data_IF_033863522907
#
_entry.id   IF_033863522907
#
_cell.length_a   1.000
_cell.length_b   1.000
_cell.length_c   1.000
_cell.angle_alpha   90.00
_cell.angle_beta   90.00
_cell.angle_gamma   90.00
#
_symmetry.space_group_name_H-M   'P 1'
#
loop_
_entity.id
_entity.type
_entity.pdbx_description
1 polymer ?
#
# COMPACT_ATOMS: atom_id res chain seq x y z
N UNK A 1 5.82 5.81 -46.41
CA UNK A 1 4.64 6.42 -46.24
C UNK A 1 3.80 5.52 -45.16
N UNK A 2 3.71 5.74 -44.26
CA UNK A 2 2.41 4.92 -43.35
C UNK A 2 1.40 4.35 -44.02
N UNK A 3 0.72 3.42 -44.66
CA UNK A 3 -0.63 3.17 -44.98
C UNK A 3 -1.64 3.62 -44.30
N UNK A 4 -2.17 4.92 -45.03
CA UNK A 4 -3.09 5.53 -44.53
C UNK A 4 -4.52 4.80 -44.43
N UNK A 5 -5.15 4.15 -43.07
CA UNK A 5 -6.01 3.38 -43.00
C UNK A 5 -6.97 4.09 -41.91
N UNK A 6 -8.14 3.94 -42.82
CA UNK A 6 -9.30 4.36 -41.54
C UNK A 6 -9.17 3.78 -39.96
N UNK A 7 -10.11 4.52 -39.35
CA UNK A 7 -9.63 4.18 -38.19
C UNK A 7 -10.64 2.96 -37.29
N UNK A 8 -11.65 2.46 -38.24
CA UNK A 8 -12.32 0.90 -38.10
C UNK A 8 -11.24 -0.13 -38.60
N UNK A 9 -11.23 -0.11 -39.79
CA UNK A 9 -9.71 -0.29 -40.32
C UNK A 9 -8.46 -0.93 -39.08
N UNK A 10 -8.11 -0.06 -38.54
CA UNK A 10 -7.15 -0.17 -38.07
C UNK A 10 -7.61 -0.46 -36.74
N UNK A 11 -8.55 -0.66 -35.95
CA UNK A 11 -9.25 -0.82 -34.23
C UNK A 11 -9.40 -2.37 -34.63
N UNK A 12 -10.02 -2.91 -35.72
CA UNK A 12 -10.22 -4.56 -36.17
C UNK A 12 -9.09 -4.89 -36.75
N UNK A 13 -7.98 -4.22 -37.21
CA UNK A 13 -6.31 -5.04 -37.23
C UNK A 13 -5.86 -5.46 -35.95
N UNK A 14 -5.80 -4.29 -35.29
CA UNK A 14 -4.85 -4.34 -34.19
C UNK A 14 -5.88 -5.17 -32.79
N UNK A 15 -7.24 -5.83 -33.03
CA UNK A 15 -7.77 -6.54 -32.07
C UNK A 15 -7.42 -7.90 -32.63
N UNK A 16 -7.62 -8.27 -33.86
CA UNK A 16 -7.26 -9.49 -34.77
C UNK A 16 -5.82 -10.04 -34.35
N UNK A 17 -4.66 -8.71 -34.07
CA UNK A 17 -3.18 -8.99 -34.13
C UNK A 17 -3.01 -9.59 -32.54
N UNK A 18 -3.95 -8.86 -31.32
CA UNK A 18 -4.25 -8.99 -30.34
C UNK A 18 -5.00 -10.74 -29.71
N UNK A 19 -5.67 -10.68 -30.53
CA UNK A 19 -6.47 -11.96 -30.76
C UNK A 19 -5.43 -13.80 -31.04
N UNK A 20 -5.20 -13.44 -32.09
CA UNK A 20 -3.85 -14.04 -33.38
C UNK A 20 -3.12 -14.25 -31.72
N UNK A 21 -2.02 -13.18 -31.13
CA UNK A 21 -1.14 -13.46 -30.19
C UNK A 21 -1.76 -13.83 -29.29
N UNK A 22 -2.98 -13.71 -28.37
CA UNK A 22 -3.34 -14.70 -27.15
C UNK A 22 -3.30 -15.83 -27.50
N UNK A 23 -4.10 -16.26 -28.69
CA UNK A 23 -4.19 -17.68 -29.21
C UNK A 23 -2.48 -18.75 -29.08
N UNK A 24 -1.59 -18.14 -29.82
CA UNK A 24 -0.30 -18.27 -30.35
C UNK A 24 0.42 -18.60 -28.85
N UNK A 25 0.45 -17.61 -27.48
CA UNK A 25 0.89 -17.89 -25.90
C UNK A 25 0.18 -18.94 -25.87
N UNK A 26 -1.28 -19.20 -25.47
CA UNK A 26 -2.21 -19.75 -24.42
C UNK A 26 -1.83 -21.65 -25.34
N UNK A 27 -1.41 -21.62 -26.78
CA UNK A 27 -0.74 -22.57 -26.97
C UNK A 27 1.05 -23.25 -26.31
N UNK A 28 1.44 -22.10 -26.56
CA UNK A 28 2.79 -22.30 -26.60
C UNK A 28 3.28 -22.45 -25.34
N UNK A 29 2.64 -22.25 -24.05
CA UNK A 29 2.96 -21.66 -22.77
C UNK A 29 1.90 -22.14 -21.60
N UNK A 30 1.10 -23.13 -22.25
CA UNK A 30 0.11 -24.00 -21.35
C UNK A 30 1.30 -24.31 -20.41
N UNK A 31 1.93 -25.05 -20.60
CA UNK A 31 2.33 -25.68 -19.13
C UNK A 31 2.97 -24.80 -18.30
N UNK A 32 3.41 -23.55 -18.69
CA UNK A 32 3.91 -22.81 -17.73
C UNK A 32 2.78 -22.05 -16.81
N UNK A 33 1.56 -22.18 -16.94
CA UNK A 33 0.78 -21.00 -16.14
C UNK A 33 -0.03 -20.08 -17.14
N UNK A 34 0.37 -19.50 -18.74
CA UNK A 34 -0.04 -18.63 -19.22
C UNK A 34 -1.38 -18.11 -18.75
N UNK A 35 -1.72 -16.44 -18.03
CA UNK A 35 -3.24 -16.47 -17.74
C UNK A 35 -3.65 -15.28 -19.11
N UNK A 36 -2.38 -14.59 -19.86
CA UNK A 36 -3.06 -13.52 -20.32
C UNK A 36 -1.73 -12.84 -21.01
N UNK A 37 -2.03 -11.75 -21.90
CA UNK A 37 -1.54 -10.90 -22.54
C UNK A 37 -1.45 -9.57 -22.46
N UNK A 38 -0.91 -8.50 -22.72
CA UNK A 38 -1.26 -7.14 -22.37
C UNK A 38 0.14 -6.88 -23.62
N UNK A 39 -0.60 -5.95 -24.68
CA UNK A 39 0.30 -5.26 -25.74
C UNK A 39 -0.05 -4.21 -25.72
N UNK A 40 1.24 -3.57 -25.65
CA UNK A 40 1.38 -1.85 -25.49
C UNK A 40 2.07 -1.35 -26.64
N UNK A 41 1.55 -0.78 -27.45
CA UNK A 41 2.07 -0.32 -28.99
C UNK A 41 2.45 1.39 -28.60
N UNK A 42 3.74 1.55 -29.00
CA UNK A 42 4.12 2.98 -29.07
C UNK A 42 4.68 3.09 -30.25
N UNK A 43 4.79 4.72 -30.94
CA UNK A 43 5.28 4.75 -32.18
C UNK A 43 6.68 4.08 -32.61
N UNK A 44 7.44 3.63 -31.63
CA UNK A 44 9.12 3.39 -31.66
C UNK A 44 9.13 1.74 -31.74
N UNK A 45 8.53 1.83 -30.17
CA UNK A 45 8.49 -0.09 -29.80
C UNK A 45 7.37 -0.98 -29.47
N UNK A 46 6.94 -1.73 -29.94
CA UNK A 46 5.85 -2.43 -29.40
C UNK A 46 6.21 -3.73 -28.17
N UNK A 47 5.66 -3.26 -26.84
CA UNK A 47 5.69 -3.80 -26.00
C UNK A 47 5.01 -5.10 -25.30
N UNK A 48 4.96 -6.58 -25.37
CA UNK A 48 4.40 -7.45 -25.34
C UNK A 48 4.21 -8.49 -24.36
N UNK A 49 3.71 -8.06 -22.85
CA UNK A 49 3.56 -8.05 -21.75
C UNK A 49 2.91 -9.98 -21.41
N UNK A 50 3.34 -10.70 -21.18
CA UNK A 50 3.25 -11.87 -20.89
C UNK A 50 2.95 -12.31 -19.47
N UNK A 51 1.35 -12.59 -19.51
CA UNK A 51 1.15 -12.92 -17.54
C UNK A 51 1.18 -14.18 -17.17
N UNK A 52 2.18 -14.78 -16.66
CA UNK A 52 2.06 -16.59 -16.33
C UNK A 52 2.35 -16.63 -14.69
N UNK A 53 2.27 -17.75 -14.55
CA UNK A 53 2.64 -18.14 -12.70
C UNK A 53 4.08 -18.68 -13.08
N UNK A 54 4.87 -18.78 -14.05
CA UNK A 54 6.11 -19.98 -13.72
C UNK A 54 6.96 -19.01 -14.70
N UNK A 55 7.18 -17.95 -14.74
CA UNK A 55 8.14 -17.34 -15.61
C UNK A 55 9.92 -17.98 -15.49
N UNK A 56 10.20 -18.70 -14.57
CA UNK A 56 11.43 -19.23 -14.37
C UNK A 56 11.61 -19.84 -15.40
N UNK A 57 10.91 -20.45 -16.74
CA UNK A 57 10.97 -21.49 -17.36
C UNK A 57 11.33 -20.84 -19.20
N UNK A 58 11.04 -19.50 -18.78
CA UNK A 58 11.52 -18.95 -20.26
C UNK A 58 12.39 -17.55 -20.28
N UNK A 59 12.34 -17.00 -18.76
CA UNK A 59 13.02 -15.49 -18.69
C UNK A 59 14.76 -15.83 -18.49
N UNK A 60 15.95 -14.92 -18.74
CA UNK A 60 17.05 -15.03 -18.58
C UNK A 60 16.62 -14.46 -16.88
N UNK A 61 17.00 -14.23 -15.81
CA UNK A 61 17.09 -13.24 -15.32
C UNK A 61 18.60 -12.83 -15.52
N UNK A 62 18.23 -11.67 -16.32
CA UNK A 62 19.66 -10.72 -16.49
C UNK A 62 19.30 -9.49 -15.80
N UNK A 63 20.57 -9.32 -14.88
CA UNK A 63 20.36 -8.02 -13.75
C UNK A 63 19.96 -8.43 -12.41
N UNK A 64 20.94 -9.16 -11.42
CA UNK A 64 21.22 -8.49 -10.32
C UNK A 64 22.33 -7.61 -10.03
N UNK A 65 22.71 -7.40 -11.51
CA UNK A 65 23.46 -6.29 -12.08
C UNK A 65 22.97 -4.68 -11.86
N UNK A 66 21.73 -4.45 -12.11
CA UNK A 66 21.02 -3.07 -12.12
C UNK A 66 21.01 -2.52 -10.90
N UNK A 67 20.96 -3.57 -9.59
CA UNK A 67 20.98 -3.21 -7.98
C UNK A 67 22.41 -3.26 -7.58
N UNK A 68 23.50 -3.06 -8.01
CA UNK A 68 24.94 -2.80 -7.53
C UNK A 68 25.50 -1.80 -8.02
N UNK A 69 25.21 -1.04 -9.23
CA UNK A 69 25.52 0.04 -9.03
C UNK A 69 25.34 1.26 -8.32
N UNK A 70 24.19 1.38 -7.65
CA UNK A 70 23.98 1.95 -6.60
C UNK A 70 24.80 1.82 -5.26
N UNK A 71 25.67 1.15 -4.82
CA UNK A 71 26.07 1.01 -3.31
C UNK A 71 27.73 0.72 -3.56
N UNK A 72 28.01 2.17 -4.26
CA UNK A 72 29.73 2.25 -4.38
C UNK A 72 30.12 3.58 -3.04
N UNK A 73 29.05 4.47 -2.47
CA UNK A 73 29.23 5.85 -1.45
C UNK A 73 28.19 4.84 -0.65
N UNK A 74 29.38 4.74 0.68
CA UNK A 74 28.78 4.64 1.92
C UNK A 74 29.19 3.41 2.90
N UNK A 75 30.28 3.36 3.50
CA UNK A 75 30.49 1.67 4.19
C UNK A 75 29.75 1.69 5.24
N UNK A 76 28.86 0.40 5.40
CA UNK A 76 28.52 0.06 6.62
C UNK A 76 28.11 -1.16 6.28
N UNK A 77 29.08 -1.80 7.20
CA UNK A 77 28.78 -3.39 7.13
C UNK A 77 27.33 -4.05 7.51
N UNK A 78 26.51 -4.69 6.98
CA UNK A 78 25.84 -5.47 7.31
C UNK A 78 25.80 -7.17 7.01
N UNK A 79 25.98 -8.19 7.46
CA UNK A 79 25.78 -9.30 8.00
C UNK A 79 23.89 -9.78 7.06
N UNK A 80 23.70 -10.35 6.24
CA UNK A 80 22.48 -10.51 5.30
C UNK A 80 23.10 -11.25 4.32
N UNK A 81 24.14 -12.17 4.39
CA UNK A 81 24.38 -13.69 3.65
C UNK A 81 23.25 -14.56 3.61
N UNK A 82 21.71 -14.22 2.95
CA UNK A 82 20.56 -15.08 3.19
C UNK A 82 21.06 -15.79 1.85
N UNK A 83 21.73 -17.00 1.66
CA UNK A 83 21.17 -18.34 1.08
C UNK A 83 20.35 -18.16 -0.17
N UNK A 84 20.63 -16.91 -1.36
CA UNK A 84 20.05 -16.82 -2.73
C UNK A 84 21.15 -18.15 -3.57
N UNK A 85 20.69 -19.35 -3.24
CA UNK A 85 20.95 -20.73 -3.54
C UNK A 85 21.25 -20.46 -4.99
N UNK A 86 22.23 -21.19 -5.61
CA UNK A 86 22.60 -21.18 -7.13
C UNK A 86 21.16 -22.03 -7.86
N UNK A 87 20.26 -20.87 -8.00
CA UNK A 87 19.25 -21.25 -9.23
C UNK A 87 19.77 -21.72 -10.44
N UNK A 88 20.88 -22.73 -11.43
CA UNK A 88 20.66 -23.12 -12.51
C UNK A 88 19.47 -23.59 -12.83
N UNK A 89 18.86 -23.41 -13.04
CA UNK A 89 17.32 -24.52 -14.13
C UNK A 89 16.78 -23.79 -15.53
N UNK A 90 17.33 -23.74 -16.50
CA UNK A 90 16.01 -23.02 -17.67
C UNK A 90 17.28 -22.30 -18.88
N UNK A 91 17.55 -22.81 -20.07
CA UNK A 91 18.32 -22.24 -21.08
C UNK A 91 18.11 -20.76 -20.74
N UNK A 92 19.26 -19.87 -20.67
CA UNK A 92 19.85 -18.35 -20.84
C UNK A 92 18.52 -17.39 -21.84
N UNK A 93 17.25 -17.36 -21.29
CA UNK A 93 16.25 -17.10 -22.10
C UNK A 93 16.22 -17.29 -23.39
N UNK A 94 16.59 -18.22 -23.65
CA UNK A 94 16.95 -18.94 -25.23
C UNK A 94 15.09 -18.64 -25.82
N UNK A 95 13.95 -19.71 -24.73
CA UNK A 95 12.86 -19.19 -25.38
C UNK A 95 11.77 -18.21 -25.26
N UNK A 96 12.46 -17.48 -24.69
CA UNK A 96 11.82 -15.50 -25.26
C UNK A 96 12.00 -15.17 -26.27
N UNK A 97 13.58 -15.10 -26.61
CA UNK A 97 14.11 -14.79 -27.94
C UNK A 97 13.54 -15.65 -29.18
N UNK A 98 13.04 -16.99 -29.01
CA UNK A 98 12.71 -17.80 -30.07
C UNK A 98 11.19 -17.10 -30.28
N UNK A 99 10.70 -17.08 -28.96
CA UNK A 99 9.11 -16.26 -29.15
C UNK A 99 9.31 -14.98 -29.65
N UNK A 100 10.23 -13.65 -29.65
CA UNK A 100 10.27 -12.77 -30.24
C UNK A 100 10.47 -12.89 -31.65
N UNK A 101 11.44 -13.78 -32.03
CA UNK A 101 11.50 -13.87 -33.16
C UNK A 101 10.40 -14.89 -34.20
N UNK A 102 9.47 -15.32 -33.66
CA UNK A 102 8.41 -15.79 -34.21
C UNK A 102 7.29 -14.89 -34.33
N UNK A 103 7.47 -13.76 -33.15
CA UNK A 103 6.27 -13.02 -33.57
C UNK A 103 7.04 -11.67 -34.42
N UNK A 104 8.04 -11.62 -34.34
CA UNK A 104 8.69 -10.46 -35.38
C UNK A 104 8.81 -11.49 -36.88
N UNK A 105 8.79 -12.38 -37.46
CA UNK A 105 8.57 -12.75 -38.63
C UNK A 105 7.12 -13.35 -38.81
N UNK A 106 6.17 -13.56 -38.41
CA UNK A 106 4.86 -13.68 -38.54
C UNK A 106 4.51 -12.80 -38.85
N UNK A 107 4.55 -11.41 -38.41
CA UNK A 107 3.88 -9.79 -37.87
C UNK A 107 4.43 -9.28 -39.17
N UNK A 108 5.53 -9.93 -39.52
CA UNK A 108 6.92 -8.72 -40.20
C UNK A 108 6.92 -7.13 -39.81
N UNK A 109 7.32 -7.51 -38.20
CA UNK A 109 7.67 -6.24 -37.67
C UNK A 109 9.91 -5.73 -38.32
N UNK A 110 9.94 -4.63 -37.96
CA UNK A 110 11.49 -4.23 -38.05
C UNK A 110 12.05 -4.71 -37.32
N UNK A 111 12.91 -5.37 -37.54
CA UNK A 111 14.33 -5.72 -36.54
C UNK A 111 14.29 -4.88 -35.05
N UNK A 112 14.97 -5.09 -34.12
CA UNK A 112 14.51 -4.04 -32.67
C UNK A 112 13.10 -3.46 -32.49
N UNK A 113 12.00 -3.83 -32.91
CA UNK A 113 10.95 -2.83 -33.00
C UNK A 113 10.01 -3.37 -31.93
N UNK A 114 9.81 -4.67 -31.56
CA UNK A 114 8.96 -5.72 -30.80
C UNK A 114 10.16 -6.11 -29.51
N UNK A 115 9.67 -6.19 -28.12
CA UNK A 115 10.18 -6.82 -27.08
C UNK A 115 9.26 -7.00 -26.52
N UNK A 116 9.27 -8.53 -26.18
CA UNK A 116 8.51 -9.39 -24.76
C UNK A 116 9.20 -9.68 -23.50
N UNK A 117 8.21 -8.90 -22.77
CA UNK A 117 8.41 -9.39 -21.42
C UNK A 117 7.51 -10.10 -20.45
N UNK A 118 7.64 -10.84 -19.33
CA UNK A 118 7.04 -11.24 -18.60
C UNK A 118 6.73 -10.77 -16.98
N UNK A 119 5.41 -10.89 -16.80
CA UNK A 119 5.01 -10.45 -15.48
C UNK A 119 4.90 -12.00 -14.95
N UNK A 120 4.69 -11.69 -13.75
CA UNK A 120 4.00 -12.93 -12.39
C UNK A 120 2.87 -12.41 -12.12
N UNK A 121 1.82 -13.62 -12.25
CA UNK A 121 0.61 -13.31 -11.75
C UNK A 121 0.29 -13.15 -10.26
N UNK A 122 0.10 -12.69 -9.85
CA UNK A 122 -0.08 -11.85 -8.57
C UNK A 122 -0.50 -13.01 -7.56
N UNK A 123 -1.79 -13.33 -8.16
CA UNK A 123 -2.90 -14.50 -7.53
C UNK A 123 -3.37 -15.63 -8.45
N UNK A 124 -2.44 -17.15 -8.31
CA UNK A 124 -2.44 -18.33 -9.27
C UNK A 124 -4.04 -18.48 -9.06
N UNK A 125 -4.28 -18.20 -7.86
CA UNK A 125 -5.98 -19.20 -7.51
C UNK A 125 -7.11 -18.21 -8.30
N UNK A 126 -6.92 -16.94 -8.08
CA UNK A 126 -7.85 -15.98 -8.65
C UNK A 126 -8.01 -15.97 -10.71
N UNK A 127 -7.02 -16.61 -11.07
CA UNK A 127 -7.17 -16.44 -12.67
C UNK A 127 -7.86 -18.19 -13.41
N UNK A 128 -8.82 -17.99 -14.14
CA UNK A 128 -9.40 -19.18 -14.20
C UNK A 128 -8.54 -19.92 -15.25
N UNK A 129 -7.98 -19.42 -16.01
CA UNK A 129 -7.35 -19.81 -17.15
C UNK A 129 -5.75 -20.41 -16.55
N UNK A 130 -5.28 -19.94 -15.66
CA UNK A 130 -4.39 -21.06 -15.27
C UNK A 130 -4.78 -22.26 -14.22
N UNK A 131 -5.79 -22.10 -13.43
CA UNK A 131 -6.52 -23.25 -13.05
C UNK A 131 -7.17 -24.02 -14.01
N UNK A 132 -7.39 -23.99 -14.93
CA UNK A 132 -8.16 -24.95 -16.15
C UNK A 132 -7.09 -25.47 -16.86
N UNK A 133 -5.75 -25.03 -16.68
CA UNK A 133 -4.65 -25.48 -17.36
C UNK A 133 -3.91 -26.40 -16.19
N UNK A 134 -3.68 -26.39 -15.18
CA UNK A 134 -3.52 -26.83 -13.80
C UNK A 134 -4.55 -28.15 -14.05
N UNK A 135 -5.84 -28.15 -14.03
CA UNK A 135 -6.67 -29.04 -14.11
C UNK A 135 -6.79 -30.29 -14.90
N UNK A 136 -6.26 -29.36 -16.19
CA UNK A 136 -6.19 -30.19 -17.36
C UNK A 136 -4.66 -31.05 -17.60
N UNK A 137 -3.72 -30.44 -16.97
CA UNK A 137 -2.31 -31.35 -16.71
C UNK A 137 -2.18 -32.70 -16.01
N UNK A 138 -3.43 -32.39 -14.83
CA UNK A 138 -3.58 -33.18 -13.70
C UNK A 138 -4.46 -34.29 -14.10
N UNK A 139 -5.25 -34.13 -15.12
CA UNK A 139 -6.32 -34.81 -15.82
C UNK A 139 -5.76 -35.95 -16.36
N UNK A 140 -4.73 -35.42 -17.06
CA UNK A 140 -3.85 -36.35 -18.03
C UNK A 140 -3.21 -37.38 -16.82
N UNK A 141 -2.75 -37.37 -15.82
CA UNK A 141 -2.37 -38.26 -15.12
C UNK A 141 -3.32 -39.23 -14.35
N UNK A 142 -4.70 -39.45 -14.62
CA UNK A 142 -6.09 -39.93 -14.45
C UNK A 142 -7.08 -39.21 -13.77
N UNK A 143 -8.52 -40.14 -13.58
CA UNK A 143 -9.07 -39.17 -13.29
C UNK A 143 -9.51 -39.12 -11.45
N UNK A 144 -8.48 -40.33 -11.12
CA UNK A 144 -8.18 -39.73 -9.15
C UNK A 144 -7.77 -38.64 -8.44
N UNK A 145 -7.20 -38.24 -9.46
CA UNK A 145 -6.19 -36.69 -9.70
C UNK A 145 -7.53 -35.56 -8.98
N UNK A 146 -8.76 -35.60 -9.60
CA UNK A 146 -9.72 -34.71 -9.53
C UNK A 146 -10.20 -34.03 -8.23
N UNK A 147 -10.24 -35.14 -7.33
CA UNK A 147 -9.92 -34.61 -5.97
C UNK A 147 -9.65 -33.70 -5.38
N UNK A 148 -8.20 -34.23 -5.36
CA UNK A 148 -7.34 -33.45 -4.73
C UNK A 148 -6.54 -32.00 -5.73
N UNK A 149 -6.56 -32.17 -7.04
CA UNK A 149 -6.87 -30.64 -7.91
C UNK A 149 -8.49 -29.44 -7.64
N UNK A 150 -9.41 -30.54 -7.10
CA UNK A 150 -10.51 -29.43 -7.07
C UNK A 150 -10.15 -29.26 -5.27
N UNK A 151 -9.95 -29.76 -4.25
CA UNK A 151 -9.57 -28.77 -3.47
C UNK A 151 -8.27 -27.66 -3.02
N UNK A 152 -7.63 -27.90 -4.01
CA UNK A 152 -6.39 -27.08 -4.42
C UNK A 152 -7.37 -25.66 -4.75
N UNK A 153 -8.00 -25.84 -6.04
CA UNK A 153 -8.87 -25.29 -6.76
C UNK A 153 -9.60 -24.59 -5.87
N UNK A 154 -10.22 -25.25 -4.87
CA UNK A 154 -11.44 -24.69 -4.21
C UNK A 154 -11.11 -24.05 -2.70
N UNK A 155 -9.89 -23.84 -2.88
CA UNK A 155 -9.20 -23.48 -1.37
C UNK A 155 -8.71 -21.65 -1.24
N UNK A 156 -9.07 -21.47 -2.49
CA UNK A 156 -9.29 -19.89 -2.78
C UNK A 156 -10.89 -19.60 -3.07
N UNK A 157 -11.04 -18.07 -2.73
CA UNK A 157 -12.77 -18.07 -3.01
C UNK A 157 -13.35 -18.74 -3.95
N UNK A 158 -14.60 -18.26 -4.04
CA UNK A 158 -15.82 -18.75 -4.81
C UNK A 158 -15.98 -19.16 -6.49
N UNK A 159 -16.12 -20.70 -6.78
CA UNK A 159 -15.84 -21.27 -7.83
C UNK A 159 -16.81 -21.91 -8.04
N UNK A 160 -16.97 -22.23 -9.52
CA UNK A 160 -17.82 -23.31 -10.09
C UNK A 160 -16.87 -24.03 -11.27
N UNK A 161 -16.50 -25.58 -10.91
CA UNK A 161 -16.19 -26.44 -12.46
C UNK A 161 -17.07 -27.17 -12.27
N UNK A 162 -17.22 -27.62 -13.91
CA UNK A 162 -17.63 -28.86 -14.76
C UNK A 162 -16.81 -29.18 -15.23
N UNK A 163 -16.25 -30.47 -15.23
CA UNK A 163 -15.90 -31.56 -16.24
C UNK A 163 -16.76 -32.54 -17.20
N UNK A 164 -16.90 -32.26 -18.72
CA UNK A 164 -17.87 -33.13 -19.43
C UNK A 164 -17.14 -33.70 -20.14
N UNK A 165 -17.87 -34.90 -20.68
CA UNK A 165 -17.48 -35.70 -21.38
C UNK A 165 -17.62 -36.90 -20.98
N UNK A 166 -16.75 -38.29 -22.06
CA UNK A 166 -16.88 -39.61 -21.60
C UNK A 166 -15.90 -40.00 -20.56
N UNK A 167 -16.24 -39.85 -18.83
CA UNK A 167 -15.75 -39.89 -18.24
C UNK A 167 -15.13 -41.08 -17.55
N UNK A 168 -16.01 -42.22 -17.33
CA UNK A 168 -15.89 -44.12 -17.13
C UNK A 168 -16.71 -44.69 -18.03
N UNK A 169 -17.69 -44.23 -18.69
CA UNK A 169 -19.09 -44.76 -19.82
C UNK A 169 -18.81 -44.21 -21.04
N UNK A 170 -19.30 -44.86 -22.14
CA UNK A 170 -19.48 -44.51 -23.09
C UNK A 170 -20.14 -43.42 -23.43
N UNK A 171 -21.15 -43.14 -22.32
CA UNK A 171 -22.14 -42.37 -22.81
C UNK A 171 -21.57 -40.85 -22.36
N UNK A 172 -21.51 -39.72 -22.87
CA UNK A 172 -21.07 -38.04 -22.02
C UNK A 172 -21.78 -38.31 -20.67
N UNK A 173 -21.13 -37.41 -19.80
CA UNK A 173 -21.40 -37.36 -18.57
C UNK A 173 -20.79 -35.75 -18.62
N UNK A 174 -21.78 -34.98 -17.40
CA UNK A 174 -21.02 -33.72 -16.94
C UNK A 174 -21.18 -33.86 -15.12
N UNK A 175 -20.09 -33.60 -14.75
CA UNK A 175 -19.92 -33.57 -13.42
C UNK A 175 -19.28 -31.95 -13.09
N UNK A 176 -20.68 -31.48 -12.10
CA UNK A 176 -20.07 -30.01 -11.93
C UNK A 176 -19.94 -29.90 -10.10
N UNK A 177 -19.12 -29.11 -10.16
CA UNK A 177 -18.56 -28.85 -8.57
C UNK A 177 -18.37 -27.49 -7.92
N UNK A 178 -19.44 -27.06 -7.24
CA UNK A 178 -19.78 -26.03 -6.75
C UNK A 178 -19.31 -25.77 -5.79
N UNK A 179 -18.99 -24.47 -4.77
CA UNK A 179 -18.66 -23.90 -3.76
C UNK A 179 -18.42 -22.60 -3.90
N UNK A 180 -18.91 -21.64 -2.77
CA UNK A 180 -19.09 -20.57 -2.41
C UNK A 180 -20.32 -20.40 -3.17
N UNK A 181 -20.77 -18.38 -3.31
CA UNK A 181 -21.38 -18.15 -4.12
C UNK A 181 -21.00 -17.55 -5.28
N UNK A 182 -22.06 -17.35 -6.22
CA UNK A 182 -22.10 -17.45 -7.45
C UNK A 182 -22.85 -16.91 -8.32
N UNK A 183 -22.73 -15.08 -8.94
CA UNK A 183 -23.70 -15.09 -10.06
C UNK A 183 -23.78 -15.70 -10.93
N UNK A 184 -24.94 -15.58 -11.84
CA UNK A 184 -25.27 -16.46 -12.79
C UNK A 184 -25.74 -15.69 -14.05
N UNK A 185 -26.47 -14.45 -14.04
CA UNK A 185 -26.73 -13.80 -15.02
C UNK A 185 -26.72 -11.97 -14.92
N UNK A 186 -26.96 -10.85 -15.93
CA UNK A 186 -27.11 -9.62 -15.55
C UNK A 186 -25.20 -9.53 -16.04
N UNK A 187 -25.12 -8.02 -15.97
CA UNK A 187 -23.83 -7.54 -16.57
C UNK A 187 -22.50 -7.63 -15.20
N UNK A 188 -22.73 -7.96 -13.79
CA UNK A 188 -22.06 -8.10 -13.09
C UNK A 188 -21.33 -9.78 -13.42
N UNK A 189 -22.05 -11.29 -14.07
CA UNK A 189 -20.88 -11.58 -14.40
C UNK A 189 -20.12 -11.23 -15.51
N UNK A 190 -20.22 -10.39 -16.33
CA UNK A 190 -18.90 -9.96 -17.43
C UNK A 190 -17.62 -9.39 -16.67
N UNK A 191 -17.75 -9.01 -15.27
CA UNK A 191 -17.31 -7.84 -14.56
C UNK A 191 -16.54 -8.82 -13.27
N UNK A 192 -17.27 -9.51 -12.82
CA UNK A 192 -16.96 -10.66 -11.73
C UNK A 192 -16.55 -11.79 -11.67
N UNK A 193 -17.11 -12.40 -13.13
CA UNK A 193 -16.46 -13.38 -13.48
C UNK A 193 -15.32 -14.00 -14.06
N UNK A 194 -14.46 -14.69 -13.81
CA UNK A 194 -13.31 -15.07 -14.76
C UNK A 194 -13.73 -16.42 -15.25
N UNK A 195 -13.81 -16.72 -16.56
CA UNK A 195 -14.25 -18.01 -17.02
C UNK A 195 -13.45 -18.61 -18.08
N UNK A 196 -12.75 -20.12 -17.80
CA UNK A 196 -12.07 -20.79 -18.69
C UNK A 196 -12.74 -21.75 -19.17
N UNK A 197 -12.22 -22.44 -20.37
CA UNK A 197 -12.51 -23.27 -20.65
C UNK A 197 -11.43 -24.35 -21.36
N UNK A 198 -10.95 -25.29 -21.72
CA UNK A 198 -9.69 -26.19 -21.78
C UNK A 198 -10.11 -27.82 -22.05
N UNK A 199 -9.94 -27.95 -23.34
CA UNK A 199 -9.79 -29.18 -24.27
C UNK A 199 -8.54 -30.50 -22.94
N UNK A 200 -9.05 -31.62 -22.66
CA UNK A 200 -8.26 -32.57 -22.49
C UNK A 200 -8.27 -33.63 -23.44
N UNK A 201 -7.42 -34.22 -23.93
CA UNK A 201 -7.09 -35.41 -25.18
C UNK A 201 -7.14 -36.56 -24.11
N UNK A 202 -7.79 -37.16 -24.02
CA UNK A 202 -7.71 -38.82 -23.44
C UNK A 202 -7.84 -39.51 -25.02
N UNK A 203 -7.52 -40.54 -24.72
CA UNK A 203 -7.15 -42.03 -25.17
C UNK A 203 -8.83 -42.52 -25.39
N UNK A 204 -9.56 -42.35 -24.30
CA UNK A 204 -10.84 -42.89 -24.52
C UNK A 204 -11.79 -41.16 -25.38
N UNK A 205 -11.23 -40.24 -25.66
CA UNK A 205 -11.90 -38.88 -26.68
C UNK A 205 -11.23 -37.81 -25.41
N UNK A 206 -12.41 -36.50 -25.79
CA UNK A 206 -11.65 -35.33 -25.57
C UNK A 206 -12.89 -35.74 -24.26
N UNK A 207 -12.48 -34.90 -22.90
CA UNK A 207 -12.76 -34.06 -21.81
C UNK A 207 -13.34 -32.40 -21.73
N UNK A 208 -13.80 -31.84 -21.60
CA UNK A 208 -14.03 -30.18 -21.67
C UNK A 208 -14.32 -29.99 -19.92
N UNK A 209 -13.18 -28.93 -19.87
CA UNK A 209 -13.44 -28.65 -18.51
C UNK A 209 -13.64 -26.70 -18.46
N UNK A 210 -14.15 -26.70 -17.89
CA UNK A 210 -15.12 -25.36 -17.74
C UNK A 210 -14.80 -24.61 -16.14
N UNK A 211 -13.70 -23.71 -16.04
CA UNK A 211 -13.60 -23.16 -14.49
C UNK A 211 -14.34 -21.68 -14.39
N UNK A 212 -15.24 -21.44 -13.96
CA UNK A 212 -15.55 -19.99 -13.43
C UNK A 212 -15.39 -19.80 -11.91
N UNK A 213 -14.40 -18.74 -11.95
CA UNK A 213 -14.19 -17.86 -10.81
C UNK A 213 -14.68 -16.46 -10.52
N UNK A 214 -15.49 -16.23 -9.28
CA UNK A 214 -16.20 -15.35 -9.06
C UNK A 214 -15.01 -14.60 -7.98
N UNK A 215 -14.34 -12.99 -8.83
CA UNK A 215 -13.61 -12.23 -8.25
C UNK A 215 -14.45 -11.81 -7.22
N UNK A 216 -13.58 -11.01 -5.65
CA UNK A 216 -13.94 -10.31 -4.75
C UNK A 216 -13.93 -8.50 -5.66
N UNK A 217 -14.74 -7.78 -5.36
CA UNK A 217 -14.77 -6.78 -4.63
C UNK A 217 -13.51 -5.59 -4.34
N UNK A 218 -12.57 -5.07 -5.20
CA UNK A 218 -11.71 -4.62 -4.89
C UNK A 218 -11.60 -3.11 -5.29
N UNK A 219 -11.81 -1.90 -4.25
CA UNK A 219 -11.70 -0.50 -4.91
C UNK A 219 -10.66 -0.29 -4.86
N UNK A 220 -8.85 -1.09 -5.22
CA UNK A 220 -8.00 -0.89 -5.90
C UNK A 220 -7.63 -1.17 -7.17
N UNK A 221 -8.75 -1.89 -7.90
CA UNK A 221 -8.82 -2.44 -8.86
C UNK A 221 -7.57 -3.54 -9.21
N UNK A 222 -7.14 -4.25 -8.05
CA UNK A 222 -5.58 -5.03 -8.34
C UNK A 222 -5.76 -6.22 -8.17
N UNK A 223 -6.94 -7.01 -7.92
CA UNK A 223 -7.55 -8.36 -7.71
C UNK A 223 -8.97 -8.35 -8.47
N UNK A 224 -9.79 -7.47 -8.53
CA UNK A 224 -11.03 -7.87 -9.20
C UNK A 224 -11.90 -6.17 -9.29
N UNK A 225 -13.16 -6.58 -10.17
CA UNK A 225 -13.63 -5.03 -10.06
C UNK A 225 -13.74 -4.21 -9.22
N UNK A 226 -13.85 -2.80 -9.99
CA UNK A 226 -13.70 -1.54 -9.12
C UNK A 226 -15.11 -1.08 -8.42
N UNK A 227 -15.94 -1.60 -9.67
CA UNK A 227 -17.67 -1.50 -9.36
C UNK A 227 -17.87 -2.39 -8.40
N UNK A 228 -19.03 -2.34 -7.12
CA UNK A 228 -19.02 -2.75 -6.29
C UNK A 228 -20.50 -3.53 -7.56
N UNK A 229 -20.60 -4.61 -6.50
CA UNK A 229 -21.67 -5.33 -6.61
C UNK A 229 -23.28 -4.52 -6.68
N UNK A 230 -24.13 -4.40 -7.72
CA UNK A 230 -25.31 -3.18 -7.76
C UNK A 230 -26.35 -3.55 -6.94
N UNK A 231 -26.34 -4.53 -5.86
CA UNK A 231 -27.27 -4.76 -5.09
C UNK A 231 -26.50 -4.66 -3.32
N UNK A 232 -25.47 -4.24 -3.76
CA UNK A 232 -24.76 -4.35 -2.55
C UNK A 232 -24.66 -2.89 -1.71
N UNK A 233 -25.83 -2.69 -0.77
CA UNK A 233 -25.87 -1.48 -0.13
C UNK A 233 -25.23 -1.82 1.30
N UNK A 234 -24.02 -0.42 0.77
CA UNK A 234 -23.15 -0.61 2.55
C UNK A 234 -23.84 0.77 3.40
N UNK A 235 -24.50 0.15 4.23
CA UNK A 235 -25.50 1.60 5.68
C UNK A 235 -24.28 1.97 6.53
N UNK A 236 -23.62 2.89 6.26
CA UNK A 236 -22.96 3.54 7.11
C UNK A 236 -23.48 4.31 7.63
N UNK A 237 -23.15 3.85 9.38
CA UNK A 237 -23.42 4.22 10.65
C UNK A 237 -23.51 6.01 10.84
N UNK A 238 -24.38 6.51 11.05
CA UNK A 238 -24.25 7.81 11.12
C UNK A 238 -22.87 8.01 12.02
N UNK A 239 -22.29 8.94 11.48
CA UNK A 239 -20.77 9.88 11.97
C UNK A 239 -21.37 10.33 13.81
N UNK A 240 -21.13 9.75 14.42
CA UNK A 240 -20.84 10.51 15.78
C UNK A 240 -21.14 12.03 15.35
N UNK A 241 -22.29 12.59 15.27
CA UNK A 241 -21.64 14.07 15.60
C UNK A 241 -21.02 14.35 16.81
N UNK A 242 -19.77 14.74 17.10
CA UNK A 242 -19.04 15.39 17.93
C UNK A 242 -20.25 16.61 18.31
N UNK A 243 -20.82 16.54 19.05
CA UNK A 243 -21.69 17.92 19.17
C UNK A 243 -20.34 18.60 19.83
N UNK A 244 -19.78 19.21 19.21
CA UNK A 244 -19.31 20.34 18.71
C UNK A 244 -20.10 21.91 19.93
N UNK A 245 -19.38 21.52 21.21
CA UNK A 245 -20.48 22.57 21.75
C UNK A 245 -20.40 24.11 20.84
N UNK A 246 -22.15 24.71 20.30
CA UNK A 246 -21.73 25.69 19.83
C UNK A 246 -21.85 26.52 20.52
N UNK A 247 -20.36 26.92 20.66
CA UNK A 247 -20.32 28.32 21.47
C UNK A 247 -20.92 29.37 20.78
N UNK A 248 -22.09 29.95 21.62
CA UNK A 248 -22.75 31.17 21.52
C UNK A 248 -21.34 32.05 21.11
N UNK A 249 -21.59 33.06 20.41
CA UNK A 249 -20.70 33.96 20.70
C UNK A 249 -20.59 34.87 21.83
N UNK A 250 -19.65 34.28 22.88
CA UNK A 250 -19.62 35.24 23.88
C UNK A 250 -18.90 36.39 22.96
N UNK A 251 -19.70 37.20 22.95
CA UNK A 251 -19.34 38.82 22.62
C UNK A 251 -18.15 39.06 23.58
N UNK A 252 -16.77 39.33 22.86
CA UNK A 252 -15.72 39.64 23.74
C UNK A 252 -15.01 40.21 22.81
N UNK A 253 -15.33 41.85 22.54
CA UNK A 253 -14.69 42.61 21.59
C UNK A 253 -13.29 43.13 21.96
N UNK A 254 -12.61 42.40 20.65
CA UNK A 254 -11.11 43.05 20.89
C UNK A 254 -9.99 42.31 21.12
N UNK A 255 -9.80 41.53 20.84
CA UNK A 255 -8.21 40.78 20.92
C UNK A 255 -8.14 40.01 19.49
N UNK A 256 -6.82 40.47 18.82
CA UNK A 256 -6.12 39.80 17.94
C UNK A 256 -6.47 38.01 17.88
N UNK A 257 -7.12 38.00 16.34
CA UNK A 257 -7.53 36.56 16.17
C UNK A 257 -6.50 35.50 16.26
N UNK A 258 -6.45 34.52 16.97
CA UNK A 258 -5.16 33.75 17.44
C UNK A 258 -4.69 32.64 15.90
N UNK A 259 -3.99 32.24 16.24
CA UNK A 259 -3.19 31.38 14.57
C UNK A 259 -4.34 29.92 14.92
N UNK A 260 -5.13 30.51 13.70
CA UNK A 260 -5.96 29.56 12.80
C UNK A 260 -5.40 28.16 13.25
N UNK A 261 -6.32 26.49 13.33
CA UNK A 261 -6.14 25.34 14.05
C UNK A 261 -4.97 24.76 12.88
N UNK A 262 -4.51 23.82 13.23
CA UNK A 262 -3.21 23.46 12.22
C UNK A 262 -4.14 22.79 11.59
N UNK A 263 -4.13 22.39 10.17
CA UNK A 263 -4.69 21.61 9.11
C UNK A 263 -4.96 20.62 9.44
N UNK A 264 -3.82 20.11 9.97
CA UNK A 264 -3.60 17.91 10.27
C UNK A 264 -4.60 18.08 11.39
N UNK A 265 -4.57 18.90 11.97
CA UNK A 265 -5.87 18.63 13.33
C UNK A 265 -7.28 18.43 13.17
N UNK A 266 -7.65 19.01 11.89
CA UNK A 266 -8.89 18.12 11.10
C UNK A 266 -8.89 16.87 10.75
N UNK A 267 -7.93 16.30 10.58
CA UNK A 267 -7.71 14.76 10.06
C UNK A 267 -7.33 13.82 11.07
N UNK A 268 -6.52 14.21 12.02
CA UNK A 268 -5.81 13.92 13.04
C UNK A 268 -6.41 14.07 14.55
N UNK A 269 -6.68 13.45 15.46
CA UNK A 269 -6.53 13.79 16.83
C UNK A 269 -5.23 14.58 17.49
N UNK A 270 -6.19 16.07 18.21
CA UNK A 270 -4.93 16.83 18.79
C UNK A 270 -5.27 16.93 20.11
N UNK A 271 -4.32 16.82 21.05
CA UNK A 271 -4.60 17.31 22.27
C UNK A 271 -5.42 18.48 22.63
N UNK A 272 -6.34 18.84 23.36
CA UNK A 272 -6.83 19.68 23.74
C UNK A 272 -6.26 21.16 24.58
N UNK A 273 -6.44 22.33 23.71
CA UNK A 273 -5.78 23.53 24.36
C UNK A 273 -6.64 24.81 24.84
N UNK A 274 -6.84 25.60 25.51
CA UNK A 274 -7.34 27.14 25.60
C UNK A 274 -6.50 27.57 25.44
N UNK A 275 -6.71 28.84 24.47
CA UNK A 275 -5.68 30.28 24.44
C UNK A 275 -6.08 31.26 25.14
N UNK A 276 -4.87 31.47 26.25
CA UNK A 276 -4.82 32.67 26.93
C UNK A 276 -4.61 33.67 26.26
N UNK A 277 -3.96 33.84 25.62
CA UNK A 277 -3.83 35.22 25.34
C UNK A 277 -2.57 35.13 24.14
N UNK A 278 -3.28 35.54 22.90
CA UNK A 278 -2.29 35.34 21.56
C UNK A 278 -2.52 36.87 20.66
N UNK A 279 -1.10 36.81 20.07
CA UNK A 279 -0.57 38.23 19.29
C UNK A 279 0.26 37.45 17.91
N UNK A 280 0.04 38.25 16.81
CA UNK A 280 0.51 38.02 15.37
C UNK A 280 1.70 37.24 15.72
N UNK A 281 2.91 36.93 16.84
CA UNK A 281 4.44 36.36 16.47
C UNK A 281 3.95 35.29 17.62
N UNK A 282 2.84 35.31 18.34
CA UNK A 282 3.12 34.40 19.33
C UNK A 282 1.69 34.07 20.42
N UNK A 283 1.76 32.71 20.74
CA UNK A 283 0.25 32.45 21.53
C UNK A 283 0.75 31.52 22.95
N UNK A 284 0.16 32.55 24.13
CA UNK A 284 -0.45 31.23 25.11
C UNK A 284 -1.41 30.90 25.38
N UNK A 285 -0.99 29.33 25.41
CA UNK A 285 -1.85 28.63 25.39
C UNK A 285 -1.73 27.74 26.75
N UNK A 286 -2.67 27.37 27.24
CA UNK A 286 -3.23 26.09 28.83
C UNK A 286 -3.56 24.84 27.53
N UNK A 287 -2.39 23.87 28.89
CA UNK A 287 -2.68 23.11 28.35
C UNK A 287 -3.33 21.74 29.16
N UNK A 288 -4.44 20.79 29.21
CA UNK A 288 -4.60 19.77 30.58
C UNK A 288 -3.36 18.61 30.00
N UNK A 289 -3.38 18.21 31.48
CA UNK A 289 -2.59 16.74 31.39
C UNK A 289 -3.25 15.77 30.53
N UNK A 290 -2.37 15.12 29.42
CA UNK A 290 -2.95 13.16 28.86
C UNK A 290 -2.37 12.64 28.86
N UNK A 291 -2.45 11.14 28.48
CA UNK A 291 -1.58 10.22 28.53
C UNK A 291 -0.80 10.26 26.77
N UNK A 292 0.71 10.33 27.06
CA UNK A 292 1.52 10.04 25.71
C UNK A 292 2.24 8.71 26.06
N UNK A 293 2.82 8.34 24.78
CA UNK A 293 3.63 7.58 24.78
C UNK A 293 5.07 8.36 24.79
N UNK A 294 6.30 7.93 25.68
CA UNK A 294 7.57 8.37 24.87
C UNK A 294 8.63 7.53 24.52
N UNK A 295 9.29 7.92 23.41
CA UNK A 295 10.29 6.70 23.35
C UNK A 295 11.34 6.64 23.84
N UNK A 296 12.41 6.03 24.15
CA UNK A 296 13.82 6.24 24.68
C UNK A 296 14.32 7.62 24.16
N UNK A 297 15.67 7.52 24.83
CA UNK A 297 16.20 8.98 24.88
C UNK A 297 17.30 8.50 23.58
N UNK A 298 17.24 9.51 22.87
CA UNK A 298 18.18 8.78 21.76
C UNK A 298 19.21 10.27 21.88
N UNK A 299 20.35 9.84 21.54
CA UNK A 299 21.39 10.86 21.65
C UNK A 299 21.89 10.87 20.34
N UNK A 300 22.06 11.62 19.36
CA UNK A 300 22.50 11.82 17.93
C UNK A 300 23.10 13.42 17.48
N UNK A 301 23.85 13.35 16.54
CA UNK A 301 24.58 14.95 16.25
C UNK A 301 23.43 15.51 15.67
N UNK A 302 22.41 15.26 15.19
CA UNK A 302 21.10 15.69 14.40
C UNK A 302 19.81 15.94 15.15
N UNK A 303 19.09 16.88 15.32
CA UNK A 303 17.88 16.50 15.47
C UNK A 303 17.11 15.58 14.59
N UNK A 304 17.19 15.74 13.08
CA UNK A 304 16.48 15.02 12.02
C UNK A 304 16.84 13.61 12.59
N UNK A 305 17.90 13.19 12.66
CA UNK A 305 18.79 12.00 13.47
C UNK A 305 17.98 11.67 14.47
N UNK A 306 18.22 12.38 15.20
CA UNK A 306 17.51 11.76 16.84
C UNK A 306 16.00 11.93 16.34
N UNK A 307 15.03 12.82 16.35
CA UNK A 307 13.67 12.43 16.14
C UNK A 307 13.23 11.99 15.22
N UNK A 308 14.03 11.07 14.45
CA UNK A 308 13.53 10.08 12.89
C UNK A 308 13.81 9.01 13.61
N UNK A 309 14.65 8.77 14.55
CA UNK A 309 15.07 7.33 15.06
C UNK A 309 14.18 7.10 15.80
N UNK A 310 13.67 8.27 17.15
CA UNK A 310 12.13 7.70 18.14
C UNK A 310 11.03 7.96 17.85
N UNK A 311 11.10 8.41 16.82
CA UNK A 311 9.98 8.49 15.92
C UNK A 311 9.92 7.21 15.51
N UNK A 312 10.38 6.07 14.41
CA UNK A 312 10.62 5.07 14.11
C UNK A 312 10.12 3.67 14.91
N UNK A 313 10.61 4.33 16.52
CA UNK A 313 10.29 3.59 17.29
C UNK A 313 8.59 3.35 17.96
N UNK A 314 8.35 4.17 18.27
CA UNK A 314 7.09 4.42 18.62
C UNK A 314 5.91 4.09 17.51
N UNK A 315 6.24 4.51 16.05
CA UNK A 315 5.45 4.61 14.93
C UNK A 315 5.15 2.96 14.57
N UNK A 316 6.58 2.21 14.97
CA UNK A 316 6.61 0.74 14.58
C UNK A 316 5.28 0.00 15.63
N UNK A 317 5.73 0.48 17.10
CA UNK A 317 4.84 0.22 17.86
C UNK A 317 2.56 0.30 17.60
N UNK A 318 2.67 1.87 16.74
CA UNK A 318 1.85 2.37 16.33
C UNK A 318 1.31 1.21 15.21
N UNK A 319 2.06 0.66 14.65
CA UNK A 319 1.43 -0.24 13.24
C UNK A 319 1.53 -1.90 13.38
N UNK A 320 1.78 -1.91 15.00
CA UNK A 320 1.87 -3.32 15.39
C UNK A 320 2.48 -4.26 16.29
N UNK A 321 3.48 -3.41 16.40
CA UNK A 321 4.52 -3.55 17.02
C UNK A 321 4.80 -3.81 18.40
N UNK A 322 3.53 -4.53 18.79
CA UNK A 322 2.93 -4.25 20.27
C UNK A 322 2.30 -6.22 20.49
N UNK A 323 1.63 -6.56 21.56
CA UNK A 323 1.96 -7.82 21.72
C UNK A 323 0.76 -7.99 21.61
N UNK A 324 -0.60 -7.36 21.15
CA UNK A 324 -1.70 -7.64 20.41
C UNK A 324 -1.89 -7.37 18.75
N UNK A 325 -0.55 -7.12 18.36
CA UNK A 325 -0.67 -6.95 16.90
C UNK A 325 -1.46 -5.83 16.45
N UNK A 326 -1.99 -4.98 17.31
CA UNK A 326 -3.44 -4.27 16.61
C UNK A 326 -3.06 -2.81 16.75
N UNK A 327 -3.18 -1.93 15.24
CA UNK A 327 -2.90 -1.08 14.66
C UNK A 327 -3.43 -0.06 15.55
N UNK A 328 -2.88 1.37 16.08
CA UNK A 328 -3.49 2.40 16.87
C UNK A 328 -3.48 3.57 15.43
N UNK A 329 -4.64 4.51 15.59
CA UNK A 329 -4.79 5.21 14.74
C UNK A 329 -3.30 6.57 15.50
N UNK A 330 -2.73 7.52 14.06
CA UNK A 330 -1.78 7.82 14.38
C UNK A 330 -2.48 9.49 15.34
N UNK A 331 -1.97 10.28 15.84
CA UNK A 331 -2.25 11.93 16.42
C UNK A 331 -1.61 12.72 16.01
N UNK A 332 -1.26 14.25 16.19
CA UNK A 332 -1.10 14.94 16.35
C UNK A 332 -0.98 16.35 17.38
N UNK A 333 0.84 16.73 17.60
CA UNK A 333 1.49 16.59 16.95
C UNK A 333 2.42 15.88 17.98
N UNK A 334 3.74 15.17 16.96
CA UNK A 334 4.56 14.44 17.52
C UNK A 334 5.12 15.55 18.06
N UNK A 335 5.34 15.57 19.39
CA UNK A 335 6.77 16.28 20.20
C UNK A 335 7.63 15.32 20.42
N UNK A 336 8.69 16.61 20.27
CA UNK A 336 10.38 16.38 20.60
C UNK A 336 10.99 17.29 21.61
N UNK A 337 11.32 16.93 22.73
CA UNK A 337 12.35 17.39 23.91
C UNK A 337 13.91 17.40 23.42
N UNK A 338 14.38 18.39 23.58
CA UNK A 338 15.72 18.89 22.87
C UNK A 338 16.85 18.80 24.65
N UNK A 339 17.40 17.64 24.64
CA UNK A 339 18.18 18.00 26.00
C UNK A 339 19.60 17.70 25.70
N UNK A 340 20.44 18.79 25.62
CA UNK A 340 21.91 18.02 25.80
C UNK A 340 22.32 17.19 24.21
N UNK A 341 21.69 17.46 23.23
CA UNK A 341 22.11 16.69 22.09
C UNK A 341 21.74 15.61 22.13
N UNK A 342 20.40 14.76 23.22
CA UNK A 342 19.75 13.70 23.60
C UNK A 342 18.23 14.31 23.13
N UNK A 343 17.51 13.56 22.14
CA UNK A 343 16.20 13.34 21.69
C UNK A 343 15.25 12.57 22.30
N UNK A 344 13.90 13.16 23.04
CA UNK A 344 12.75 12.31 23.39
C UNK A 344 11.91 12.51 22.13
N UNK A 345 11.30 11.38 21.76
CA UNK A 345 10.13 11.90 21.24
C UNK A 345 9.12 11.40 21.93
N UNK A 346 7.54 11.91 21.59
CA UNK A 346 6.56 11.92 22.09
C UNK A 346 5.09 11.93 20.96
N UNK A 347 4.29 10.93 21.51
CA UNK A 347 3.22 10.56 20.44
C UNK A 347 1.75 10.85 21.49
N UNK A 348 1.08 11.68 20.86
CA UNK A 348 -0.52 11.90 21.89
C UNK A 348 -0.80 10.17 21.90
N UNK A 349 -1.62 10.24 22.88
CA UNK A 349 -2.29 8.47 22.97
C UNK A 349 -3.70 9.22 22.43
N UNK A 350 -4.75 8.22 21.42
CA UNK A 350 -5.65 8.48 20.72
C UNK A 350 -6.71 8.37 22.13
N UNK A 351 -7.67 9.78 22.06
CA UNK A 351 -8.82 9.54 22.93
C UNK A 351 -9.19 8.60 23.97
N UNK A 352 -9.29 7.44 22.84
CA UNK A 352 -10.19 6.64 22.84
C UNK A 352 -9.57 5.68 24.38
N UNK A 353 -8.00 5.98 24.46
CA UNK A 353 -7.30 5.19 25.62
C UNK A 353 -6.80 6.22 26.83
N UNK A 354 -7.68 7.67 26.63
CA UNK A 354 -7.28 8.28 27.47
C UNK A 354 -8.70 7.91 28.82
N UNK A 355 -9.76 7.14 28.40
CA UNK A 355 -10.64 7.00 29.27
C UNK A 355 -11.03 5.62 29.62
N UNK A 356 -9.70 4.73 30.39
CA UNK A 356 -10.32 3.92 30.66
C UNK A 356 -10.42 2.46 29.64
N UNK A 357 -9.73 2.36 28.40
CA UNK A 357 -9.57 1.16 27.41
C UNK A 357 -8.07 1.22 27.67
N UNK A 358 -7.94 -0.11 28.02
CA UNK A 358 -6.49 -0.54 27.73
C UNK A 358 -5.70 -0.48 26.91
N UNK A 359 -4.67 0.14 26.70
CA UNK A 359 -3.72 0.48 25.77
C UNK A 359 -2.49 -0.68 25.75
N UNK A 360 -2.03 -1.17 24.25
CA UNK A 360 -1.71 -2.47 24.08
C UNK A 360 -0.24 -2.54 24.32
N UNK A 361 0.20 -3.41 25.61
CA UNK A 361 1.28 -3.32 25.60
C UNK A 361 2.27 -3.36 24.81
N UNK A 362 3.78 -2.55 24.90
CA UNK A 362 4.63 -2.57 24.09
C UNK A 362 5.62 -3.68 24.43
N UNK A 363 6.16 -4.18 22.94
CA UNK A 363 7.10 -5.13 23.40
C UNK A 363 8.38 -5.16 23.65
N UNK A 364 8.92 -3.94 24.37
CA UNK A 364 10.31 -3.39 24.41
C UNK A 364 9.89 -2.20 25.66
N UNK A 365 10.45 -2.56 26.59
CA UNK A 365 10.45 -1.43 27.60
C UNK A 365 11.38 -0.39 27.71
N UNK A 366 11.40 -0.03 26.54
CA UNK A 366 12.11 1.56 25.72
C UNK A 366 10.58 2.37 25.66
N UNK A 367 9.76 1.42 25.30
CA UNK A 367 8.30 2.86 25.22
C UNK A 367 7.40 2.91 27.11
N UNK A 368 7.43 4.12 27.40
CA UNK A 368 6.57 4.60 28.38
C UNK A 368 5.72 5.26 28.25
N UNK A 369 4.95 4.98 29.26
CA UNK A 369 3.77 5.87 29.25
C UNK A 369 4.14 6.77 30.64
N UNK A 370 3.70 8.41 29.50
CA UNK A 370 3.82 9.45 30.72
C UNK A 370 2.75 10.49 30.41
N UNK A 371 2.50 11.18 31.47
CA UNK A 371 1.57 12.05 31.54
C UNK A 371 2.59 13.74 31.37
N UNK A 372 1.89 14.30 30.05
CA UNK A 372 2.07 15.31 29.43
C UNK A 372 0.62 16.27 29.14
N UNK A 373 1.26 17.55 29.40
CA UNK A 373 2.62 18.37 29.74
C UNK A 373 2.91 18.35 31.58
N UNK A 374 3.91 18.60 31.26
CA UNK A 374 4.43 18.43 32.69
C UNK A 374 4.20 19.85 33.46
N UNK A 375 3.61 21.05 32.68
CA UNK A 375 3.38 22.60 32.60
C UNK A 375 1.66 22.56 32.45
N UNK A 376 1.34 23.95 33.31
CA UNK A 376 0.25 24.40 32.90
C UNK A 376 0.18 25.51 31.36
N UNK A 377 1.15 26.07 31.01
CA UNK A 377 1.08 26.96 30.00
C UNK A 377 2.46 26.43 29.29
N UNK A 378 1.87 27.27 28.09
CA UNK A 378 3.27 27.24 26.85
C UNK A 378 2.61 28.52 26.27
N UNK A 379 4.45 29.09 26.28
CA UNK A 379 4.35 29.98 24.90
C UNK A 379 4.85 29.26 23.94
N UNK A 380 3.97 29.51 22.72
CA UNK A 380 3.82 28.72 21.50
C UNK A 380 4.11 29.80 20.09
N UNK A 381 4.79 29.34 19.50
CA UNK A 381 5.02 29.87 18.26
C UNK A 381 4.76 29.29 16.99
N UNK A 382 4.75 29.55 15.61
CA UNK A 382 4.33 28.74 14.47
C UNK A 382 5.17 29.23 13.34
N UNK A 383 5.64 28.46 13.17
CA UNK A 383 6.63 28.16 11.62
C UNK A 383 6.50 26.93 10.43
N UNK A 384 6.54 27.58 9.46
CA UNK A 384 6.63 26.57 8.20
C UNK A 384 7.90 26.28 7.79
N UNK A 385 7.83 24.79 6.52
CA UNK A 385 9.10 24.28 6.21
C UNK A 385 9.35 23.24 6.89
N UNK A 386 10.47 22.53 6.78
CA UNK A 386 11.31 21.44 7.15
C UNK A 386 11.67 22.14 8.41
N UNK A 387 11.98 21.05 9.69
CA UNK A 387 12.58 21.54 10.93
C UNK A 387 14.12 20.89 11.05
N UNK A 388 14.88 22.00 10.95
CA UNK A 388 16.10 21.44 10.93
C UNK A 388 16.61 22.60 12.33
N UNK A 389 17.90 22.19 12.59
CA UNK A 389 18.36 23.17 14.19
C UNK A 389 19.24 24.61 13.87
N UNK A 390 18.81 24.87 12.78
CA UNK A 390 18.76 26.18 12.27
C UNK A 390 17.17 26.87 12.23
N UNK A 391 16.18 26.49 11.62
CA UNK A 391 14.99 26.97 12.10
C UNK A 391 14.58 26.37 13.47
N UNK A 392 14.93 25.67 14.08
CA UNK A 392 14.45 25.09 15.92
C UNK A 392 15.63 26.70 16.79
N UNK A 393 16.37 27.32 16.53
CA UNK A 393 17.13 28.22 16.97
C UNK A 393 16.72 29.41 17.15
N UNK A 394 16.56 29.57 15.61
CA UNK A 394 15.96 31.03 14.74
C UNK A 394 14.69 31.33 15.33
N UNK A 395 13.73 30.48 14.89
CA UNK A 395 12.35 30.33 15.95
C UNK A 395 12.35 30.64 17.54
N UNK A 396 12.67 29.93 18.10
CA UNK A 396 12.99 30.02 19.71
C UNK A 396 13.72 31.29 20.08
N UNK A 397 14.68 31.77 19.49
CA UNK A 397 15.00 33.09 19.85
C UNK A 397 14.00 34.04 19.51
N UNK A 398 13.45 34.26 17.94
CA UNK A 398 12.02 35.25 17.86
C UNK A 398 11.01 34.78 18.87
N UNK A 399 11.03 33.86 19.13
CA UNK A 399 10.06 33.44 19.98
C UNK A 399 10.28 34.18 21.71
N UNK A 400 11.35 34.01 21.72
CA UNK A 400 12.11 34.54 23.74
C UNK A 400 11.62 36.26 22.96
N UNK A 401 12.42 36.85 21.83
CA UNK A 401 12.32 37.93 21.94
C UNK A 401 11.23 38.65 21.42
N UNK A 402 9.94 38.04 21.08
CA UNK A 402 8.24 38.47 20.88
C UNK A 402 8.15 38.48 22.01
N UNK A 403 8.37 37.41 23.24
CA UNK A 403 8.08 37.83 24.53
C UNK A 403 8.48 38.89 25.39
N UNK A 404 9.59 39.73 24.83
CA UNK A 404 10.36 40.52 25.92
C UNK A 404 9.36 41.76 25.97
N UNK A 405 9.14 42.36 27.07
CA UNK A 405 7.94 43.49 27.83
C UNK A 405 6.48 43.19 27.75
N UNK A 406 6.52 41.39 28.13
CA UNK A 406 5.27 40.86 28.06
C UNK A 406 5.48 40.72 29.24
N UNK A 407 4.41 40.42 30.01
CA UNK A 407 4.10 39.60 31.27
C UNK A 407 5.12 38.03 31.11
N UNK A 408 4.50 37.58 30.35
CA UNK A 408 5.62 35.83 30.07
C UNK A 408 6.86 35.71 30.00
N UNK A 409 7.54 37.20 29.42
CA UNK A 409 9.01 36.88 29.83
C UNK A 409 9.77 36.09 30.36
N UNK A 410 9.55 35.97 31.71
CA UNK A 410 10.32 35.76 32.99
C UNK A 410 9.54 34.16 32.76
N UNK A 411 8.34 34.09 32.60
CA UNK A 411 7.89 32.85 33.09
C UNK A 411 8.48 31.46 32.26
N UNK A 412 8.03 31.97 30.87
CA UNK A 412 8.49 31.29 29.76
C UNK A 412 9.98 30.97 29.35
N UNK A 413 10.51 30.62 30.48
CA UNK A 413 11.92 30.16 30.14
C UNK A 413 12.45 28.52 30.12
N UNK A 414 11.10 27.99 30.50
CA UNK A 414 11.31 26.34 30.28
C UNK A 414 12.56 25.40 28.79
N UNK A 415 12.56 24.55 28.99
CA UNK A 415 13.22 23.48 27.97
C UNK A 415 12.20 23.64 26.62
N UNK A 416 12.57 23.80 25.46
CA UNK A 416 12.59 23.88 23.91
C UNK A 416 11.45 22.33 23.68
N UNK A 417 10.41 22.05 23.24
CA UNK A 417 9.63 21.22 23.04
C UNK A 417 9.54 22.33 21.65
N UNK A 418 9.72 20.97 20.67
CA UNK A 418 9.54 21.19 19.25
C UNK A 418 7.98 20.50 18.83
N UNK A 419 7.22 20.72 18.34
CA UNK A 419 5.84 19.82 17.99
C UNK A 419 6.00 20.32 16.44
N UNK A 420 6.16 18.80 16.10
CA UNK A 420 5.46 18.65 14.34
C UNK A 420 4.33 17.83 14.43
N UNK A 421 3.54 18.70 12.81
CA UNK A 421 2.25 18.13 13.04
C UNK A 421 2.28 17.67 11.38
N UNK A 422 2.87 17.69 10.75
CA UNK A 422 2.50 17.29 9.39
C UNK A 422 3.48 15.53 8.89
N UNK A 423 3.00 14.85 7.86
CA UNK A 423 3.76 13.43 7.83
C UNK A 423 4.94 13.97 7.29
N UNK A 424 6.29 13.49 7.35
CA UNK A 424 7.35 13.16 6.67
C UNK A 424 7.38 13.59 5.23
N UNK A 425 6.27 13.04 4.54
CA UNK A 425 6.46 13.00 3.14
C UNK A 425 5.20 13.77 2.42
N UNK A 426 4.40 14.94 3.47
CA UNK A 426 4.50 16.14 2.85
C UNK A 426 4.55 17.28 2.74
N UNK A 427 4.96 18.18 1.67
CA UNK A 427 6.09 18.56 0.89
C UNK A 427 5.49 20.30 1.47
N UNK A 428 4.32 20.22 0.99
CA UNK A 428 3.47 22.05 1.07
C UNK A 428 3.03 22.01 2.58
N UNK A 429 2.91 23.48 2.90
CA UNK A 429 1.62 24.37 3.97
C UNK A 429 2.13 23.05 5.28
N UNK A 430 3.39 23.45 5.64
CA UNK A 430 4.04 22.18 7.18
C UNK A 430 3.73 23.26 7.90
N UNK A 431 3.17 22.84 9.08
CA UNK A 431 2.66 23.45 10.59
C UNK A 431 4.08 22.88 11.15
N UNK A 432 4.89 23.75 11.77
CA UNK A 432 5.42 23.53 13.18
C UNK A 432 5.70 23.96 14.14
N UNK A 433 5.81 23.73 15.54
CA UNK A 433 5.73 24.81 16.35
C UNK A 433 6.82 24.77 17.33
N UNK A 434 7.43 26.07 18.28
CA UNK A 434 7.99 25.88 19.39
C UNK A 434 7.27 25.98 20.30
N UNK A 435 7.54 25.38 21.65
CA UNK A 435 6.78 25.35 23.32
C UNK A 435 7.62 25.75 23.91
N UNK A 436 7.43 26.80 24.63
CA UNK A 436 8.55 27.18 26.11
C UNK A 436 6.85 26.76 26.88
N UNK A 437 7.44 25.76 27.72
CA UNK A 437 6.54 25.72 28.77
C UNK A 437 6.93 26.26 30.09
N UNK A 438 5.98 26.64 31.16
CA UNK A 438 5.71 27.71 32.22
C UNK A 438 4.46 27.11 33.36
N UNK A 439 4.62 27.29 34.34
CA UNK A 439 3.56 27.19 35.54
C UNK A 439 2.83 28.59 35.58
#
# INVERSE_FOLDING_TARGET
MATQMSKKRKFVADGVFFAELNELFTRELAEDGYSGVEVRVTPVRTEVIIRATHIRTFLVIVDAIAFNFLLIYENVSFSYMFMLGDFHLGEKGRRIRELTSVVQKRFKFPENSVELYAEKVNNRGLCAIAQAESLRYKLLGGLAACYGVLRFVMESEPRDVIISGKLRAQRAKSMKFKDGYMISSGQPVKEYIDSAVRHVLLRQGVLGIKVKIMLDWDPKGKAGPTTPLPDLVTIHPPKEEVIRPTMLPAEVEGADEGYKPAPTCARLECPPYKVVHSQKEFEIRSYEEGLWLSGPNITAPTYTDGAFKGFRILFAYYKGNNTQHVTINMTAPVLVDIQNSTYTVYFYVPKKYQTGVTLPTPLTDEIKKVNLPKFKYAAVRRFGGFISELSIGLETATLKKSLQGTPYQRAATGPVTVAGYNSPFELFNRVNEIWLGFN
#
